data_IF_245195018637
#
_entry.id   IF_245195018637
#
_cell.length_a   1.000
_cell.length_b   1.000
_cell.length_c   1.000
_cell.angle_alpha   90.00
_cell.angle_beta   90.00
_cell.angle_gamma   90.00
#
_symmetry.space_group_name_H-M   'P 1'
#
loop_
_entity.id
_entity.type
_entity.pdbx_description
1 polymer ?
#
# COMPACT_ATOMS: atom_id res chain seq x y z
N UNK A 1 -9.01 50.33 10.23
CA UNK A 1 -9.35 51.07 11.46
C UNK A 1 -10.51 50.09 12.30
N UNK A 2 -11.47 49.90 11.63
CA UNK A 2 -12.17 49.07 11.96
C UNK A 2 -11.77 46.82 12.79
N UNK A 3 -10.85 46.44 11.68
CA UNK A 3 -10.34 45.55 11.60
C UNK A 3 -9.48 45.23 13.00
N UNK A 4 -8.63 46.20 13.23
CA UNK A 4 -8.22 45.80 14.74
C UNK A 4 -8.51 45.96 15.78
N UNK A 5 -9.82 47.01 15.60
CA UNK A 5 -10.75 46.96 16.74
C UNK A 5 -11.51 45.90 17.30
N UNK A 6 -11.80 44.75 15.82
CA UNK A 6 -12.46 43.51 16.54
C UNK A 6 -11.88 42.50 17.43
N UNK A 7 -10.47 42.51 16.46
CA UNK A 7 -8.88 41.64 17.29
C UNK A 7 -8.85 41.96 18.38
N UNK A 8 -8.89 43.08 19.55
CA UNK A 8 -8.90 44.14 20.82
C UNK A 8 -10.08 43.50 21.56
N UNK A 9 -10.95 43.94 20.54
CA UNK A 9 -12.68 43.10 21.53
C UNK A 9 -12.68 41.69 22.05
N UNK A 10 -11.96 40.62 21.77
CA UNK A 10 -11.64 39.47 22.10
C UNK A 10 -12.16 38.39 21.24
N UNK A 11 -13.24 39.54 20.27
CA UNK A 11 -13.72 38.42 18.98
C UNK A 11 -13.93 38.04 17.80
N UNK A 12 -12.86 37.29 17.23
CA UNK A 12 -12.18 36.93 16.09
C UNK A 12 -13.33 36.95 15.32
N UNK A 13 -13.20 37.35 13.89
CA UNK A 13 -13.62 37.57 12.58
C UNK A 13 -14.66 36.76 12.49
N UNK A 14 -16.23 36.68 12.18
CA UNK A 14 -16.61 35.22 11.46
C UNK A 14 -16.31 34.91 10.59
N UNK A 15 -15.36 35.56 9.60
CA UNK A 15 -14.27 34.63 8.77
C UNK A 15 -13.52 33.50 9.18
N UNK A 16 -12.99 34.12 10.54
CA UNK A 16 -11.62 33.10 10.92
C UNK A 16 -12.35 31.99 12.08
N UNK A 17 -13.68 32.58 12.43
CA UNK A 17 -14.56 31.46 13.21
C UNK A 17 -14.78 30.44 12.54
N UNK A 18 -14.96 30.42 11.07
CA UNK A 18 -15.01 29.55 9.83
C UNK A 18 -13.95 28.41 10.32
N UNK A 19 -13.00 28.84 10.04
CA UNK A 19 -11.52 28.52 9.96
C UNK A 19 -11.32 27.31 10.78
N UNK A 20 -11.96 27.18 12.02
CA UNK A 20 -12.15 27.17 13.62
C UNK A 20 -12.15 25.79 13.58
N UNK A 21 -13.16 25.09 12.67
CA UNK A 21 -13.53 23.52 12.85
C UNK A 21 -12.13 22.56 12.00
N UNK A 22 -11.85 24.06 10.76
CA UNK A 22 -10.85 22.95 9.89
C UNK A 22 -9.38 22.88 10.93
N UNK A 23 -9.26 23.38 11.61
CA UNK A 23 -7.81 23.54 12.56
C UNK A 23 -7.69 22.77 13.25
N UNK A 24 -9.52 22.42 14.50
CA UNK A 24 -8.84 21.28 15.32
C UNK A 24 -9.26 19.94 14.31
N UNK A 25 -10.23 20.41 13.52
CA UNK A 25 -9.60 18.68 12.55
C UNK A 25 -8.41 18.51 11.77
N UNK A 26 -7.74 19.39 11.51
CA UNK A 26 -5.69 18.97 11.30
C UNK A 26 -5.31 18.71 12.97
N UNK A 27 -5.39 19.83 14.17
CA UNK A 27 -4.75 19.09 15.22
C UNK A 27 -5.13 17.45 15.79
N UNK A 28 -6.64 17.36 15.65
CA UNK A 28 -7.19 15.66 15.55
C UNK A 28 -6.12 14.55 14.67
N UNK A 29 -6.24 14.87 13.35
CA UNK A 29 -5.18 14.25 12.06
C UNK A 29 -3.87 14.24 12.67
N UNK A 30 -3.12 15.24 12.97
CA UNK A 30 -1.55 15.51 13.60
C UNK A 30 -1.77 14.48 15.03
N UNK A 31 -2.54 14.62 15.83
CA UNK A 31 -2.51 13.47 17.11
C UNK A 31 -2.64 12.46 16.70
N UNK A 32 -2.95 11.65 15.96
CA UNK A 32 -3.40 10.36 15.04
C UNK A 32 -2.02 10.11 14.87
N UNK A 33 -1.30 10.57 13.56
CA UNK A 33 -0.09 10.82 12.96
C UNK A 33 0.91 10.10 14.05
N UNK A 34 1.07 11.62 15.42
CA UNK A 34 1.91 11.47 16.11
C UNK A 34 1.95 9.61 17.04
N UNK A 35 0.34 9.74 17.32
CA UNK A 35 0.88 8.05 18.08
C UNK A 35 1.15 7.09 17.55
N UNK A 36 1.40 7.08 15.83
CA UNK A 36 2.28 5.63 15.45
C UNK A 36 3.35 6.21 14.50
N UNK A 37 4.41 7.27 14.65
CA UNK A 37 5.04 7.70 13.60
C UNK A 37 5.46 7.08 12.33
N UNK A 38 6.18 5.58 12.80
CA UNK A 38 6.74 4.81 12.21
C UNK A 38 5.50 4.17 11.09
N UNK A 39 4.48 4.13 11.38
CA UNK A 39 3.61 2.84 10.81
C UNK A 39 3.33 2.93 9.63
N UNK A 40 3.44 4.59 9.19
CA UNK A 40 3.57 4.78 7.26
C UNK A 40 4.59 4.10 6.78
N UNK A 41 5.92 4.77 6.95
CA UNK A 41 7.09 4.10 6.22
C UNK A 41 7.07 2.71 6.73
N UNK A 42 6.87 2.02 7.98
CA UNK A 42 6.91 0.94 7.79
C UNK A 42 6.25 -0.07 6.97
N UNK A 43 4.99 0.34 6.58
CA UNK A 43 4.27 -1.18 5.68
C UNK A 43 4.21 -0.26 4.40
N UNK A 44 4.72 0.83 4.26
CA UNK A 44 5.10 1.46 2.89
C UNK A 44 6.43 0.63 2.24
N UNK A 45 7.41 0.58 3.07
CA UNK A 45 8.76 -0.04 2.69
C UNK A 45 8.46 -1.32 2.39
N UNK A 46 7.82 -2.27 3.32
CA UNK A 46 7.37 -3.44 3.44
C UNK A 46 6.59 -3.86 1.70
N UNK A 47 5.56 -3.18 2.00
CA UNK A 47 4.83 -2.73 0.27
C UNK A 47 5.97 -2.69 -0.83
N UNK A 48 6.84 -1.46 -0.60
CA UNK A 48 7.80 -1.79 -1.61
C UNK A 48 8.63 -2.73 -2.47
N UNK A 49 9.02 -3.68 -1.01
CA UNK A 49 10.18 -4.78 -0.91
C UNK A 49 9.10 -5.22 -1.43
N UNK A 50 7.86 -5.67 -1.44
CA UNK A 50 7.04 -6.75 -1.99
C UNK A 50 6.41 -6.83 -3.47
N UNK A 51 6.23 -5.55 -4.08
CA UNK A 51 6.39 -5.34 -4.91
C UNK A 51 8.01 -5.38 -6.32
N UNK A 52 8.94 -4.92 -5.55
CA UNK A 52 10.06 -5.27 -6.15
C UNK A 52 10.52 -6.78 -6.85
N UNK A 53 10.37 -7.26 -5.05
CA UNK A 53 10.84 -9.05 -5.44
C UNK A 53 10.03 -9.83 -5.95
N UNK A 54 8.64 -9.48 -6.23
CA UNK A 54 7.84 -10.22 -6.72
C UNK A 54 7.94 -10.03 -8.30
N UNK A 55 7.89 -8.99 -8.82
CA UNK A 55 8.36 -8.53 -10.42
C UNK A 55 9.77 -9.60 -10.54
N UNK A 56 10.94 -9.68 -9.58
CA UNK A 56 12.11 -10.37 -10.05
C UNK A 56 11.73 -11.85 -9.86
N UNK A 57 10.83 -12.02 -9.33
CA UNK A 57 10.42 -13.44 -8.85
C UNK A 57 9.07 -14.18 -10.37
N UNK A 58 8.83 -13.23 -10.83
CA UNK A 58 7.67 -13.28 -12.12
C UNK A 58 9.42 -13.71 -13.26
N UNK A 59 10.03 -13.11 -13.33
CA UNK A 59 10.85 -14.07 -14.62
C UNK A 59 11.57 -15.16 -14.28
N UNK A 60 11.80 -15.70 -12.58
CA UNK A 60 12.43 -16.78 -12.71
C UNK A 60 11.44 -17.68 -13.09
N UNK A 61 9.94 -17.30 -12.21
CA UNK A 61 9.00 -18.58 -12.00
C UNK A 61 8.00 -18.77 -13.70
N UNK A 62 8.60 -17.57 -14.83
CA UNK A 62 8.62 -17.55 -16.69
C UNK A 62 9.31 -18.61 -16.93
N UNK A 63 10.72 -18.80 -16.57
CA UNK A 63 11.46 -19.99 -16.99
C UNK A 63 11.38 -20.79 -16.90
N UNK A 64 10.89 -21.07 -15.36
CA UNK A 64 10.19 -22.36 -14.85
C UNK A 64 8.94 -22.92 -15.86
N UNK A 65 8.37 -22.29 -15.95
CA UNK A 65 6.96 -22.41 -16.75
C UNK A 65 7.32 -22.96 -18.23
N UNK A 66 8.35 -22.22 -18.54
CA UNK A 66 8.09 -22.16 -20.23
C UNK A 66 9.13 -23.52 -20.39
N UNK A 67 9.74 -23.98 -19.34
CA UNK A 67 10.26 -25.43 -19.29
C UNK A 67 9.66 -26.72 -18.96
N UNK A 68 8.48 -26.43 -18.20
CA UNK A 68 7.16 -27.09 -18.28
C UNK A 68 6.60 -27.54 -19.43
N UNK A 69 6.69 -26.62 -20.00
CA UNK A 69 5.53 -26.80 -21.49
C UNK A 69 6.63 -27.92 -22.45
N UNK A 70 7.97 -28.10 -22.42
CA UNK A 70 8.66 -28.49 -23.11
C UNK A 70 8.69 -30.00 -22.70
N UNK A 71 7.55 -30.87 -23.56
CA UNK A 71 7.67 -32.25 -23.36
C UNK A 71 6.19 -33.12 -23.28
N UNK A 72 5.84 -34.11 -22.99
CA UNK A 72 4.99 -35.04 -22.12
C UNK A 72 4.82 -34.76 -20.86
N UNK A 73 4.79 -33.74 -19.85
CA UNK A 73 4.69 -33.53 -18.25
C UNK A 73 3.83 -33.38 -18.49
N UNK A 74 3.40 -33.64 -16.48
CA UNK A 74 1.57 -34.36 -16.44
C UNK A 74 0.98 -32.69 -16.69
N UNK A 75 -0.23 -32.71 -16.64
CA UNK A 75 -1.21 -31.52 -17.18
C UNK A 75 -1.34 -30.99 -15.68
N UNK A 76 -1.46 -31.59 -14.54
CA UNK A 76 -1.25 -30.39 -13.39
C UNK A 76 -0.13 -29.34 -13.21
N UNK A 77 1.22 -30.36 -13.72
CA UNK A 77 2.25 -29.59 -12.67
C UNK A 77 2.54 -28.41 -13.78
N UNK A 78 2.25 -28.71 -15.23
CA UNK A 78 2.34 -27.33 -16.31
C UNK A 78 1.49 -26.34 -15.81
N UNK A 79 0.06 -26.96 -15.70
CA UNK A 79 -0.95 -25.78 -15.08
C UNK A 79 -0.22 -25.17 -13.81
N UNK A 80 0.05 -25.42 -12.61
CA UNK A 80 0.93 -25.04 -11.68
C UNK A 80 1.75 -23.85 -11.90
N UNK A 81 2.82 -24.46 -12.82
CA UNK A 81 3.35 -23.57 -13.23
C UNK A 81 3.64 -22.77 -13.85
N UNK A 82 2.39 -22.42 -14.61
CA UNK A 82 1.84 -21.40 -15.45
C UNK A 82 1.58 -20.45 -14.71
N UNK A 83 0.12 -20.70 -13.89
CA UNK A 83 -0.19 -20.20 -12.71
C UNK A 83 0.94 -19.04 -11.87
N UNK A 84 1.89 -20.02 -11.55
CA UNK A 84 2.58 -19.18 -10.44
C UNK A 84 2.98 -17.50 -11.32
N UNK A 85 3.72 -17.10 -12.34
CA UNK A 85 3.98 -16.13 -12.83
C UNK A 85 3.08 -14.77 -12.72
N UNK A 86 1.72 -15.77 -12.79
CA UNK A 86 0.55 -14.63 -12.73
C UNK A 86 0.32 -14.23 -11.64
N UNK A 87 0.17 -15.25 -10.52
CA UNK A 87 -0.29 -15.26 -9.43
C UNK A 87 1.03 -14.07 -8.17
N UNK A 88 2.06 -14.07 -8.88
CA UNK A 88 3.77 -13.18 -8.51
C UNK A 88 3.45 -11.50 -9.00
N UNK A 89 2.96 -11.48 -10.36
CA UNK A 89 2.60 -10.22 -10.94
C UNK A 89 1.47 -9.92 -10.42
N UNK A 90 0.22 -10.56 -9.91
CA UNK A 90 -0.73 -10.63 -9.40
C UNK A 90 -0.83 -9.62 -7.75
N UNK A 91 -0.03 -10.39 -7.39
CA UNK A 91 0.37 -9.81 -5.60
C UNK A 91 1.60 -8.61 -5.95
N UNK A 92 2.08 -8.53 -6.83
CA UNK A 92 2.79 -7.02 -7.14
C UNK A 92 1.65 -5.97 -7.28
N UNK A 93 0.92 -6.03 -8.27
CA UNK A 93 -0.05 -5.07 -8.38
C UNK A 93 -0.83 -4.79 -7.15
N UNK A 94 -1.69 -6.20 -6.42
CA UNK A 94 -2.33 -6.01 -5.20
C UNK A 94 -1.17 -5.01 -4.27
N UNK A 95 0.09 -5.24 -3.62
CA UNK A 95 0.84 -4.64 -3.28
C UNK A 95 0.79 -3.19 -3.44
N UNK A 96 0.74 -2.72 -4.77
CA UNK A 96 0.69 -1.27 -5.39
C UNK A 96 -0.52 -0.67 -5.02
N UNK A 97 -2.03 -0.99 -5.11
CA UNK A 97 -2.94 -0.88 -4.59
C UNK A 97 -3.02 -0.39 -3.06
N UNK A 98 -2.48 -1.08 -2.12
CA UNK A 98 -1.82 -1.05 -1.03
C UNK A 98 -1.23 -0.26 -0.68
N UNK A 99 -0.07 0.23 -1.22
CA UNK A 99 0.40 1.21 -1.42
C UNK A 99 -0.52 2.72 -1.46
N UNK A 100 -0.67 2.88 -2.61
CA UNK A 100 -1.46 3.59 -2.94
C UNK A 100 -2.68 4.24 -1.99
N UNK A 101 -3.42 3.38 -0.58
CA UNK A 101 -3.92 3.53 0.21
C UNK A 101 -5.66 3.54 -0.72
N UNK A 102 -5.45 3.07 -1.73
CA UNK A 102 -6.78 2.58 -2.56
C UNK A 102 -7.14 1.09 -2.88
N UNK A 103 -7.56 0.91 -1.50
CA UNK A 103 -8.04 -0.26 -0.92
C UNK A 103 -9.27 -0.70 -0.35
N UNK A 104 -10.02 -1.80 -1.29
CA UNK A 104 -10.65 -2.22 -1.45
C UNK A 104 -10.62 -3.55 -0.69
N UNK A 105 -11.77 -3.95 0.30
CA UNK A 105 -11.98 -5.22 1.30
C UNK A 105 -11.34 -6.47 0.46
N UNK A 106 -11.63 -5.94 -1.16
CA UNK A 106 -11.52 -7.50 -1.87
C UNK A 106 -9.89 -7.71 -2.25
N UNK A 107 -9.36 -6.57 -2.27
CA UNK A 107 -7.61 -5.82 -2.62
C UNK A 107 -7.21 -6.70 -1.29
N UNK A 108 -7.77 -6.61 -0.28
CA UNK A 108 -7.15 -7.22 1.25
C UNK A 108 -7.05 -8.73 0.72
N UNK A 109 -8.61 -9.40 0.47
CA UNK A 109 -8.71 -10.80 0.64
C UNK A 109 -7.81 -11.34 -0.61
N UNK A 110 -7.73 -10.87 -2.13
CA UNK A 110 -6.95 -11.43 -2.44
C UNK A 110 -5.52 -11.22 -3.07
N UNK A 111 -4.96 -10.26 -1.30
CA UNK A 111 -3.55 -10.15 -1.35
C UNK A 111 -3.12 -11.62 -0.52
N UNK A 112 -3.83 -11.31 0.42
CA UNK A 112 -3.77 -12.58 1.67
C UNK A 112 -3.60 -14.50 0.51
N UNK A 113 -4.50 -14.02 -0.49
CA UNK A 113 -5.07 -15.49 -1.36
C UNK A 113 -3.56 -16.03 -1.82
N UNK A 114 -3.77 -14.91 -2.99
CA UNK A 114 -2.48 -14.65 -3.66
C UNK A 114 -0.89 -15.48 -3.10
N UNK A 115 -0.61 -14.58 -1.84
CA UNK A 115 0.42 -15.03 -1.25
C UNK A 115 0.22 -16.27 -0.71
N UNK A 116 -0.72 -17.32 -0.65
CA UNK A 116 -1.09 -18.68 0.62
C UNK A 116 -1.11 -19.42 -1.38
N UNK A 117 -1.56 -18.75 -2.13
CA UNK A 117 -1.21 -19.90 -3.61
C UNK A 117 -0.25 -20.24 -3.75
N UNK A 118 0.99 -18.57 -3.79
CA UNK A 118 2.47 -18.87 -4.29
C UNK A 118 3.09 -20.15 -3.35
N UNK A 119 2.86 -19.97 -1.72
CA UNK A 119 3.42 -20.69 -1.49
C UNK A 119 3.05 -22.05 -1.52
N UNK A 120 2.04 -22.40 -1.70
CA UNK A 120 1.24 -24.04 -2.15
C UNK A 120 2.01 -24.38 -3.32
N UNK A 121 2.12 -23.48 -4.41
CA UNK A 121 2.02 -23.84 -5.76
C UNK A 121 3.63 -24.43 -5.58
N UNK A 122 4.68 -23.37 -5.03
CA UNK A 122 6.06 -23.17 -5.39
C UNK A 122 6.75 -24.55 -4.61
N UNK A 123 5.30 -25.06 -3.53
CA UNK A 123 5.98 -26.43 -2.73
C UNK A 123 5.54 -27.39 -3.17
N UNK A 124 4.51 -27.35 -3.98
CA UNK A 124 3.76 -28.57 -4.84
C UNK A 124 4.75 -28.61 -5.90
N UNK A 125 5.71 -27.83 -6.74
CA UNK A 125 6.16 -28.25 -7.53
C UNK A 125 7.63 -28.45 -7.42
N UNK A 126 8.11 -28.28 -5.95
CA UNK A 126 9.50 -28.52 -5.59
C UNK A 126 9.37 -30.07 -5.11
N UNK A 127 8.44 -30.15 -4.30
CA UNK A 127 8.64 -31.91 -3.48
C UNK A 127 7.40 -32.26 -4.16
N UNK A 128 6.12 -31.87 -4.59
CA UNK A 128 5.00 -32.70 -4.84
C UNK A 128 3.92 -32.38 -3.55
N UNK A 129 2.41 -32.96 -4.55
CA UNK A 129 1.36 -32.44 -3.03
C UNK A 129 0.34 -33.38 -3.99
N UNK A 130 -0.16 -34.18 -3.35
CA UNK A 130 -0.29 -35.69 -3.54
C UNK A 130 -2.19 -35.14 -3.73
N UNK A 131 -2.74 -33.96 -2.92
CA UNK A 131 -4.16 -33.47 -2.82
C UNK A 131 -4.47 -32.58 -3.83
N UNK A 132 -3.22 -31.75 -4.22
CA UNK A 132 -3.60 -30.85 -5.45
C UNK A 132 -3.33 -31.81 -6.74
N UNK A 133 -2.59 -33.28 -6.82
CA UNK A 133 -2.41 -34.19 -7.68
C UNK A 133 -1.10 -33.41 -8.41
N UNK A 134 -0.40 -32.45 -8.23
CA UNK A 134 0.76 -31.88 -8.57
C UNK A 134 2.31 -32.81 -8.40
N UNK A 135 2.84 -33.79 -9.22
CA UNK A 135 3.82 -34.22 -8.97
C UNK A 135 5.23 -33.06 -8.93
N UNK A 136 6.21 -33.34 -8.19
CA UNK A 136 7.06 -33.31 -8.03
C UNK A 136 8.15 -32.74 -9.57
N UNK A 137 8.47 -31.52 -10.05
CA UNK A 137 9.18 -31.49 -10.85
C UNK A 137 10.69 -32.10 -11.33
N UNK A 138 10.38 -33.22 -12.29
CA UNK A 138 11.43 -34.17 -12.61
C UNK A 138 12.94 -33.93 -12.91
N UNK A 139 13.40 -33.04 -13.38
CA UNK A 139 14.16 -31.92 -13.46
C UNK A 139 15.07 -31.42 -12.80
N UNK A 140 16.54 -31.99 -11.94
CA UNK A 140 17.27 -31.83 -10.44
C UNK A 140 17.45 -30.05 -10.73
N UNK A 141 17.48 -29.30 -11.96
CA UNK A 141 17.99 -27.77 -12.51
C UNK A 141 16.77 -27.08 -11.72
N UNK A 142 16.32 -27.58 -12.64
CA UNK A 142 14.71 -26.87 -12.63
C UNK A 142 13.74 -26.98 -10.51
N UNK A 143 14.37 -27.82 -9.99
CA UNK A 143 13.74 -28.02 -8.63
C UNK A 143 14.79 -27.21 -7.65
N UNK A 144 15.94 -27.34 -8.21
CA UNK A 144 16.94 -26.19 -7.60
C UNK A 144 16.50 -25.05 -8.01
N UNK A 145 16.26 -24.71 -9.05
CA UNK A 145 15.61 -23.13 -9.27
C UNK A 145 14.36 -22.77 -8.13
N UNK A 146 13.47 -23.87 -8.42
CA UNK A 146 12.17 -23.76 -7.40
C UNK A 146 12.31 -23.44 -6.10
N UNK A 147 13.66 -24.60 -5.46
CA UNK A 147 13.91 -24.21 -4.13
C UNK A 147 14.53 -23.24 -3.85
N UNK A 148 15.22 -22.54 -4.52
CA UNK A 148 15.75 -20.99 -4.45
C UNK A 148 14.49 -19.86 -4.86
N UNK A 149 13.76 -19.69 -5.54
CA UNK A 149 12.34 -19.01 -5.68
C UNK A 149 11.46 -19.56 -4.32
N UNK A 150 11.46 -20.20 -3.71
CA UNK A 150 10.94 -20.97 -2.48
C UNK A 150 11.17 -20.10 -1.33
N UNK A 151 12.67 -20.10 -1.35
CA UNK A 151 13.74 -19.49 -0.30
C UNK A 151 13.37 -17.92 -0.20
N UNK A 152 13.21 -17.11 -1.57
CA UNK A 152 13.11 -15.78 -2.13
C UNK A 152 11.77 -15.72 -1.69
N UNK A 153 10.58 -16.43 -2.07
CA UNK A 153 9.48 -16.17 -1.67
C UNK A 153 9.20 -16.02 0.01
N UNK A 154 9.83 -16.98 0.64
CA UNK A 154 9.80 -16.71 2.33
C UNK A 154 9.67 -14.90 2.71
N UNK A 155 10.62 -14.22 1.87
CA UNK A 155 11.06 -13.18 2.38
C UNK A 155 9.95 -12.01 1.76
N UNK A 156 9.30 -12.28 0.73
CA UNK A 156 8.06 -11.44 0.03
C UNK A 156 6.85 -11.90 1.69
N UNK A 157 6.56 -13.56 1.98
CA UNK A 157 6.11 -13.83 2.77
C UNK A 157 5.86 -13.09 4.22
N UNK A 158 6.81 -13.09 4.56
CA UNK A 158 7.37 -12.14 5.90
C UNK A 158 7.51 -10.68 6.42
N UNK A 159 7.57 -9.92 4.39
CA UNK A 159 7.11 -8.93 4.64
C UNK A 159 5.78 -7.96 4.40
N UNK A 160 4.86 -8.96 3.63
CA UNK A 160 3.77 -8.94 3.14
C UNK A 160 2.78 -9.08 4.76
N UNK A 161 3.41 -10.09 5.65
CA UNK A 161 2.58 -10.46 7.24
C UNK A 161 2.72 -9.14 7.85
N UNK A 162 3.91 -8.64 8.32
CA UNK A 162 4.41 -7.02 8.75
C UNK A 162 3.64 -6.14 7.95
N UNK A 163 3.43 -5.56 6.60
CA UNK A 163 2.19 -5.27 6.42
C UNK A 163 1.01 -5.12 6.67
N UNK A 164 0.58 -6.71 6.47
CA UNK A 164 -1.01 -6.80 7.26
C UNK A 164 -1.26 -6.52 8.24
N UNK A 165 -0.67 -7.38 9.47
CA UNK A 165 -0.66 -6.87 10.63
C UNK A 165 -0.70 -5.24 11.23
N UNK A 166 -0.05 -4.41 10.65
CA UNK A 166 -0.80 -2.82 10.62
C UNK A 166 -1.05 -2.51 9.60
N UNK A 167 -1.68 -3.42 8.96
CA UNK A 167 -2.61 -2.42 7.82
C UNK A 167 -3.96 -1.42 8.59
N UNK A 168 -4.49 -2.18 9.59
CA UNK A 168 -5.70 -1.00 10.05
C UNK A 168 -5.09 0.56 10.73
N UNK A 169 -4.11 0.29 11.24
CA UNK A 169 -2.92 1.64 11.71
C UNK A 169 -2.35 2.37 10.47
N UNK A 170 -2.13 1.88 9.51
CA UNK A 170 -1.75 2.08 8.13
C UNK A 170 -2.52 3.17 7.83
N UNK A 171 -3.87 2.56 7.50
CA UNK A 171 -5.20 2.99 6.55
C UNK A 171 -5.58 4.18 7.32
N UNK A 172 -5.48 3.95 8.88
CA UNK A 172 -5.99 5.06 9.83
C UNK A 172 -5.41 6.89 9.81
N UNK A 173 -3.69 5.95 9.66
CA UNK A 173 -2.79 7.27 9.30
C UNK A 173 -2.67 7.63 8.21
N UNK A 174 -3.48 7.17 7.06
CA UNK A 174 -3.38 7.78 5.57
C UNK A 174 -4.87 8.50 5.22
N UNK A 175 -5.68 7.86 6.54
CA UNK A 175 -7.16 9.17 6.07
C UNK A 175 -6.45 10.11 6.97
N UNK A 176 -5.91 10.24 7.86
CA UNK A 176 -5.18 11.45 8.72
C UNK A 176 -4.09 12.50 7.97
N UNK A 177 -3.14 11.53 7.00
CA UNK A 177 -2.59 12.17 6.12
C UNK A 177 -3.65 13.09 5.23
N UNK A 178 -4.63 12.29 4.20
CA UNK A 178 -5.37 13.08 3.28
C UNK A 178 -7.03 13.96 4.13
N UNK A 179 -6.81 14.04 5.20
CA UNK A 179 -7.67 15.18 6.10
C UNK A 179 -6.68 15.97 6.00
N UNK A 180 -5.42 16.48 6.58
CA UNK A 180 -4.36 17.17 6.82
C UNK A 180 -4.25 17.48 5.43
N UNK A 181 -3.96 16.91 4.20
CA UNK A 181 -3.59 17.61 3.21
C UNK A 181 -4.87 18.21 2.44
N UNK A 182 -6.09 18.03 2.27
CA UNK A 182 -7.55 19.10 2.55
C UNK A 182 -7.87 20.17 3.20
N UNK A 183 -7.68 20.07 4.42
CA UNK A 183 -7.63 20.87 5.28
C UNK A 183 -6.74 21.72 5.24
N UNK A 184 -5.42 21.64 4.55
CA UNK A 184 -4.25 22.57 4.81
C UNK A 184 -4.73 23.51 3.45
N UNK A 185 -4.88 22.80 2.28
CA UNK A 185 -5.49 23.50 0.97
C UNK A 185 -6.93 24.22 1.53
N UNK A 186 -7.44 24.01 2.45
CA UNK A 186 -9.61 24.79 2.87
C UNK A 186 -8.76 26.11 3.90
N UNK A 187 -7.59 25.71 4.29
CA UNK A 187 -7.32 26.84 5.69
C UNK A 187 -6.22 28.27 4.81
N UNK A 188 -5.68 27.20 3.52
CA UNK A 188 -5.14 28.67 2.91
C UNK A 188 -5.77 29.61 1.80
N UNK A 189 -7.34 28.88 1.51
CA UNK A 189 -7.83 29.34 0.38
C UNK A 189 -9.13 30.34 1.35
N UNK A 190 -9.43 29.87 2.99
CA UNK A 190 -9.43 30.47 3.39
C UNK A 190 -9.47 31.75 4.11
N UNK A 191 -7.70 31.52 4.27
CA UNK A 191 -6.86 32.51 4.71
C UNK A 191 -6.85 33.57 4.05
N UNK A 192 -6.68 33.40 2.29
CA UNK A 192 -6.70 34.46 0.92
C UNK A 192 -8.17 35.08 1.13
N UNK A 193 -9.02 34.32 1.39
CA UNK A 193 -10.25 34.98 1.40
C UNK A 193 -10.48 36.03 2.68
N UNK A 194 -10.41 35.85 3.74
CA UNK A 194 -10.10 36.91 4.54
C UNK A 194 -9.25 38.08 4.19
N UNK A 195 -8.14 38.04 3.79
CA UNK A 195 -7.20 38.79 3.38
C UNK A 195 -7.59 39.50 2.23
N UNK A 196 -8.37 39.28 1.39
CA UNK A 196 -9.30 39.90 -0.28
C UNK A 196 -10.41 39.92 0.18
N UNK A 197 -10.80 39.85 1.23
CA UNK A 197 -12.80 40.48 1.57
C UNK A 197 -12.71 41.96 1.02
N UNK A 198 -13.46 42.43 0.40
CA UNK A 198 -13.75 43.54 0.25
C UNK A 198 -14.47 44.46 1.25
N UNK A 199 -13.28 45.28 1.69
CA UNK A 199 -13.34 46.10 2.78
C UNK A 199 -12.71 45.97 3.93
N UNK A 200 -10.88 45.18 3.44
CA UNK A 200 -9.88 45.34 4.08
C UNK A 200 -8.87 45.88 2.83
N UNK A 201 -9.08 47.13 2.83
CA UNK A 201 -7.38 47.65 1.92
C UNK A 201 -6.62 48.28 3.18
N UNK A 202 -5.40 47.03 2.35
CA UNK A 202 -4.19 47.65 3.34
C UNK A 202 -3.28 48.92 2.45
N UNK A 203 -3.78 49.77 3.00
CA UNK A 203 -2.74 50.97 2.46
C UNK A 203 -1.68 50.66 3.38
N UNK A 204 -0.20 51.07 1.37
CA UNK A 204 1.10 51.04 1.66
C UNK A 204 1.44 52.33 3.31
N UNK A 205 1.92 52.33 4.10
CA UNK A 205 2.35 52.58 5.06
C UNK A 205 3.11 53.46 4.15
N UNK A 206 3.12 55.49 3.93
CA UNK A 206 4.16 56.23 3.18
C UNK A 206 4.87 56.60 4.78
#
# INVERSE_FOLDING_TARGET
MLALRTLVDGKLPPSIERLEPVVRGMEYSAKILLQKPHVVPTVQNGLHDVIRESLFLVSQAQEVAANERKGRQVPTRVAAAQQLPLLLDSLSKNAGKFAAADMSHDAVFDFGRNLNDIRTLTRALTIGDAELKIPAVSNAQQRARLLKLTEEFDLIWASAGKALVNLQAYVTAHHAISHLQKASSELVSGALRVCYAPGIRVEPRS
#
